data_IF_994820804132
#
_entry.id   IF_994820804132
#
_cell.length_a   1.000
_cell.length_b   1.000
_cell.length_c   1.000
_cell.angle_alpha   90.00
_cell.angle_beta   90.00
_cell.angle_gamma   90.00
#
_symmetry.space_group_name_H-M   'P 1'
#
loop_
_entity.id
_entity.type
_entity.pdbx_description
1 polymer ?
#
# COMPACT_ATOMS: atom_id res chain seq x y z
N UNK A 1 1.75 12.90 -19.29
CA UNK A 1 3.24 13.88 -19.54
C UNK A 1 3.84 13.44 -21.18
N UNK A 2 3.48 13.93 -22.13
CA UNK A 2 4.64 13.94 -23.48
C UNK A 2 5.42 14.56 -23.55
N UNK A 3 5.84 15.45 -22.63
CA UNK A 3 7.23 16.47 -22.78
C UNK A 3 7.81 16.83 -21.71
N UNK A 4 7.92 15.40 -20.45
CA UNK A 4 8.61 15.67 -19.77
C UNK A 4 10.01 14.66 -19.33
N UNK A 5 11.12 15.00 -19.43
CA UNK A 5 12.10 13.64 -19.14
C UNK A 5 12.58 13.89 -18.17
N UNK A 6 13.27 13.10 -17.28
CA UNK A 6 14.72 13.39 -16.47
C UNK A 6 15.91 13.58 -16.70
N UNK A 7 16.64 14.49 -16.42
CA UNK A 7 17.80 14.58 -17.03
C UNK A 7 18.83 14.96 -16.40
N UNK A 8 20.04 14.68 -16.37
CA UNK A 8 21.20 15.71 -15.38
C UNK A 8 20.92 16.93 -15.13
N UNK A 9 21.20 17.39 -13.79
CA UNK A 9 21.33 19.02 -14.13
C UNK A 9 22.22 20.00 -14.76
N UNK A 10 23.62 19.61 -15.51
CA UNK A 10 24.42 20.18 -16.38
C UNK A 10 23.74 19.35 -17.54
N UNK A 11 23.35 18.55 -18.29
CA UNK A 11 22.37 18.41 -19.18
C UNK A 11 21.30 19.23 -19.58
N UNK A 12 20.67 19.72 -18.66
CA UNK A 12 19.00 20.39 -18.83
C UNK A 12 19.64 21.41 -18.95
N UNK A 13 20.73 22.30 -17.95
CA UNK A 13 21.48 23.32 -18.62
C UNK A 13 22.10 23.74 -19.21
N UNK A 14 22.45 23.07 -20.23
CA UNK A 14 23.41 22.90 -21.55
C UNK A 14 22.64 22.97 -21.96
N UNK A 15 21.70 22.01 -22.54
CA UNK A 15 20.67 21.97 -23.32
C UNK A 15 19.82 23.04 -23.39
N UNK A 16 19.15 23.73 -22.52
CA UNK A 16 18.78 25.18 -22.40
C UNK A 16 17.48 25.26 -23.51
N UNK A 17 16.84 25.97 -24.06
CA UNK A 17 15.77 26.18 -24.80
C UNK A 17 15.87 25.12 -26.05
N UNK A 18 17.57 24.60 -26.69
CA UNK A 18 17.74 23.97 -28.17
C UNK A 18 16.86 22.59 -27.96
N UNK A 19 16.23 22.70 -29.40
CA UNK A 19 15.81 21.61 -30.02
C UNK A 19 16.50 19.94 -29.26
N UNK A 20 15.83 18.96 -28.98
CA UNK A 20 16.16 17.89 -28.80
C UNK A 20 17.27 16.86 -29.19
N UNK A 21 16.69 16.65 -30.61
CA UNK A 21 17.34 16.42 -31.43
C UNK A 21 19.05 17.62 -32.13
N UNK A 22 19.02 18.25 -31.93
CA UNK A 22 19.91 19.65 -32.07
C UNK A 22 21.05 19.24 -31.18
N UNK A 23 20.40 19.44 -29.81
CA UNK A 23 21.29 19.07 -28.20
C UNK A 23 21.95 17.81 -28.52
N UNK A 24 21.44 16.39 -29.15
CA UNK A 24 21.90 15.51 -28.98
C UNK A 24 23.13 14.88 -29.83
N UNK A 25 22.72 15.96 -30.97
CA UNK A 25 24.03 16.07 -31.82
C UNK A 25 24.84 17.28 -31.35
N UNK A 26 24.98 17.88 -31.03
CA UNK A 26 26.10 19.54 -30.68
C UNK A 26 26.19 19.14 -29.14
N UNK A 27 25.90 18.66 -27.91
CA UNK A 27 26.21 18.99 -26.82
C UNK A 27 27.43 18.33 -26.19
N UNK A 28 28.45 19.24 -26.75
CA UNK A 28 29.66 18.54 -26.05
C UNK A 28 29.80 17.83 -24.44
N UNK A 29 29.18 19.24 -23.75
CA UNK A 29 29.42 18.44 -22.51
C UNK A 29 28.70 17.64 -21.84
N UNK A 30 27.80 16.84 -22.40
CA UNK A 30 26.87 15.80 -22.41
C UNK A 30 27.60 14.54 -23.39
N UNK A 31 27.75 14.80 -24.30
CA UNK A 31 28.96 13.77 -24.85
C UNK A 31 30.21 13.09 -23.93
N UNK A 32 30.95 14.42 -23.58
CA UNK A 32 31.81 14.49 -22.26
C UNK A 32 31.70 13.12 -21.76
N UNK A 33 30.60 13.61 -20.68
CA UNK A 33 29.69 13.12 -19.33
C UNK A 33 29.37 11.84 -19.63
N UNK A 34 29.11 11.20 -21.57
CA UNK A 34 28.31 9.75 -21.65
C UNK A 34 29.51 8.80 -22.07
N UNK A 35 30.55 9.69 -22.21
CA UNK A 35 31.73 8.64 -22.94
C UNK A 35 32.62 8.39 -22.06
N UNK A 36 32.37 8.99 -19.84
CA UNK A 36 32.90 9.02 -19.18
C UNK A 36 32.36 7.78 -18.92
N UNK A 37 31.37 7.86 -18.68
CA UNK A 37 30.14 6.67 -18.28
C UNK A 37 29.87 5.35 -18.80
N UNK A 38 30.26 5.57 -20.31
CA UNK A 38 30.58 4.32 -21.06
C UNK A 38 31.69 3.79 -21.07
N UNK A 39 32.84 4.62 -20.35
CA UNK A 39 34.06 4.29 -20.39
C UNK A 39 33.80 2.94 -19.07
N UNK A 40 33.57 3.67 -17.87
CA UNK A 40 33.18 3.40 -17.02
C UNK A 40 32.49 1.98 -16.56
N UNK A 41 31.64 1.97 -17.26
CA UNK A 41 30.57 0.75 -17.13
C UNK A 41 31.28 -0.74 -18.18
N UNK A 42 31.95 -0.01 -19.88
CA UNK A 42 31.95 -1.29 -20.34
C UNK A 42 33.50 -1.89 -20.02
N UNK A 43 34.38 -0.50 -19.34
CA UNK A 43 35.83 -1.17 -19.66
C UNK A 43 36.28 -1.45 -20.81
N UNK A 44 37.06 -2.81 -20.67
CA UNK A 44 37.95 -3.27 -21.86
C UNK A 44 36.93 -3.99 -22.83
N UNK A 45 35.42 -4.21 -22.75
CA UNK A 45 34.49 -5.39 -23.14
C UNK A 45 34.10 -4.52 -24.33
N UNK A 46 34.74 -5.51 -25.30
CA UNK A 46 33.90 -5.15 -26.78
C UNK A 46 32.38 -5.53 -26.92
N UNK A 47 32.08 -5.86 -26.53
CA UNK A 47 30.55 -5.86 -26.54
C UNK A 47 30.02 -5.23 -26.24
N UNK A 48 29.89 -4.71 -25.18
CA UNK A 48 29.71 -3.58 -24.25
C UNK A 48 29.44 -2.32 -24.56
N UNK A 49 31.30 -1.97 -25.16
CA UNK A 49 31.49 -0.85 -26.13
C UNK A 49 30.48 -0.57 -27.27
N UNK A 50 30.25 -2.00 -28.50
CA UNK A 50 29.76 -1.90 -29.47
C UNK A 50 28.05 -1.56 -28.74
N UNK A 51 27.11 -2.12 -27.69
CA UNK A 51 25.85 -1.83 -27.57
C UNK A 51 25.09 -0.37 -27.04
N UNK A 52 27.49 0.45 -26.21
CA UNK A 52 26.62 1.82 -26.09
C UNK A 52 26.44 2.57 -27.17
N UNK A 53 27.98 2.19 -28.27
CA UNK A 53 27.56 2.72 -29.38
C UNK A 53 26.43 2.94 -30.31
N UNK A 54 25.73 1.57 -30.10
CA UNK A 54 24.04 1.64 -30.89
C UNK A 54 22.88 2.06 -30.03
N UNK A 55 23.08 2.19 -28.55
CA UNK A 55 22.45 2.95 -28.30
C UNK A 55 22.32 4.40 -27.87
N UNK A 56 23.70 5.02 -28.03
CA UNK A 56 23.88 6.51 -28.58
C UNK A 56 23.61 6.84 -30.29
N UNK A 57 23.58 5.77 -31.04
CA UNK A 57 23.07 6.17 -32.41
C UNK A 57 21.74 6.59 -32.31
N UNK A 58 20.82 5.19 -31.90
CA UNK A 58 19.41 5.51 -31.49
C UNK A 58 18.58 6.26 -30.36
N UNK A 59 19.83 7.15 -29.57
CA UNK A 59 19.06 7.35 -28.40
C UNK A 59 17.85 8.75 -28.69
N UNK A 60 17.61 9.69 -29.88
CA UNK A 60 16.49 10.25 -29.90
C UNK A 60 15.41 9.26 -30.38
N UNK A 61 15.60 8.36 -31.05
CA UNK A 61 14.34 7.39 -31.59
C UNK A 61 13.68 6.89 -30.30
N UNK A 62 14.71 6.45 -28.86
CA UNK A 62 14.20 5.85 -28.02
C UNK A 62 13.58 6.61 -27.12
N UNK A 63 13.97 8.00 -27.12
CA UNK A 63 13.45 8.80 -25.96
C UNK A 63 12.03 9.54 -26.94
N UNK A 64 12.06 9.58 -27.83
CA UNK A 64 10.72 9.83 -28.45
C UNK A 64 9.92 9.05 -28.44
N UNK A 65 10.18 7.71 -28.92
CA UNK A 65 9.15 6.28 -28.28
C UNK A 65 8.75 6.04 -27.05
N UNK A 66 9.61 6.46 -26.24
CA UNK A 66 9.11 6.40 -24.29
C UNK A 66 8.43 7.71 -24.23
N UNK A 67 8.43 8.89 -24.75
CA UNK A 67 7.67 9.92 -24.63
C UNK A 67 5.82 9.66 -25.20
N UNK A 68 6.22 8.70 -26.15
CA UNK A 68 4.92 8.33 -26.97
C UNK A 68 4.14 7.17 -26.49
N UNK A 69 5.11 6.62 -25.32
CA UNK A 69 4.43 5.65 -25.00
C UNK A 69 3.08 5.40 -24.31
N UNK A 70 2.39 5.00 -23.99
CA UNK A 70 0.96 5.06 -23.34
C UNK A 70 1.44 4.73 -21.90
N UNK A 71 0.85 5.50 -20.70
CA UNK A 71 1.17 5.42 -19.23
C UNK A 71 0.09 4.21 -19.46
N UNK A 72 -0.07 3.15 -19.73
CA UNK A 72 -0.78 2.02 -19.11
C UNK A 72 -1.28 2.10 -17.55
N UNK A 73 -0.17 2.02 -16.72
CA UNK A 73 -0.87 1.69 -15.49
C UNK A 73 -1.75 3.09 -14.95
N UNK A 74 -1.19 4.36 -15.50
CA UNK A 74 -2.00 5.97 -15.13
C UNK A 74 -3.43 5.47 -15.83
N UNK A 75 -3.58 4.94 -16.82
CA UNK A 75 -4.73 4.81 -17.22
C UNK A 75 -5.73 3.49 -16.88
N UNK A 76 -5.36 2.71 -16.12
CA UNK A 76 -6.00 2.16 -15.33
C UNK A 76 -5.71 2.55 -14.10
N UNK A 77 -5.60 3.24 -13.50
CA UNK A 77 -5.73 4.24 -12.37
C UNK A 77 -6.80 4.68 -12.45
N UNK A 78 -6.46 5.52 -13.90
CA UNK A 78 -7.69 6.63 -13.81
C UNK A 78 -8.51 6.02 -14.24
N UNK A 79 -9.41 5.02 -15.16
CA UNK A 79 -10.81 4.32 -15.55
C UNK A 79 -10.82 3.85 -13.89
N UNK A 80 -10.36 3.34 -13.05
CA UNK A 80 -10.83 2.69 -11.55
C UNK A 80 -11.03 3.82 -11.00
N UNK A 81 -10.50 5.31 -10.92
CA UNK A 81 -11.08 6.31 -10.66
C UNK A 81 -12.35 6.83 -11.07
N UNK A 82 -12.60 6.86 -12.59
CA UNK A 82 -14.16 6.78 -12.74
C UNK A 82 -14.86 6.20 -12.89
N UNK A 83 -14.68 4.73 -12.81
CA UNK A 83 -15.57 4.06 -12.24
C UNK A 83 -16.10 4.16 -11.08
N UNK A 84 -15.06 4.01 -10.01
CA UNK A 84 -15.70 4.75 -8.66
C UNK A 84 -16.63 5.76 -8.29
N UNK A 85 -15.93 6.86 -9.38
CA UNK A 85 -16.51 8.39 -8.90
C UNK A 85 -18.28 7.99 -9.54
N UNK A 86 -18.60 7.60 -10.22
CA UNK A 86 -19.60 7.13 -11.03
C UNK A 86 -20.45 6.19 -10.03
N UNK A 87 -20.03 5.25 -9.72
CA UNK A 87 -20.42 4.49 -8.51
C UNK A 87 -20.95 5.02 -7.22
N UNK A 88 -20.13 6.32 -6.94
CA UNK A 88 -20.24 7.32 -5.64
C UNK A 88 -21.54 8.14 -6.09
N UNK A 89 -21.43 8.33 -7.11
CA UNK A 89 -22.55 9.16 -7.43
C UNK A 89 -23.96 8.65 -7.49
N UNK A 90 -23.76 7.22 -8.33
CA UNK A 90 -25.18 6.48 -8.11
C UNK A 90 -25.83 6.74 -6.70
N UNK A 91 -25.25 6.58 -5.75
CA UNK A 91 -25.79 6.75 -4.48
C UNK A 91 -26.72 7.64 -3.79
N UNK A 92 -26.39 8.57 -4.33
CA UNK A 92 -27.22 10.25 -4.57
C UNK A 92 -27.24 11.28 -3.42
N UNK A 93 -25.85 10.62 -2.48
CA UNK A 93 -25.22 11.40 -1.44
C UNK A 93 -24.29 12.32 -2.43
N UNK A 94 -23.88 13.50 -1.70
CA UNK A 94 -22.68 14.78 -2.06
C UNK A 94 -21.21 14.00 -1.91
N UNK A 95 -21.33 14.02 -4.00
CA UNK A 95 -19.74 13.53 -3.88
C UNK A 95 -18.28 15.03 -3.94
N UNK A 96 -17.55 14.79 -3.01
CA UNK A 96 -16.79 15.87 -3.75
C UNK A 96 -15.55 15.16 -4.05
N UNK A 97 -14.84 15.70 -5.35
CA UNK A 97 -13.33 15.04 -5.92
C UNK A 97 -12.21 16.10 -6.03
N UNK A 98 -11.08 15.43 -5.93
CA UNK A 98 -10.05 16.53 -5.47
C UNK A 98 -8.51 15.60 -5.84
N UNK A 99 -7.57 16.45 -6.31
CA UNK A 99 -6.63 16.03 -6.89
C UNK A 99 -5.41 16.20 -5.30
N UNK A 100 -4.16 14.98 -5.41
CA UNK A 100 -3.58 15.13 -4.63
C UNK A 100 -2.83 16.09 -4.77
N UNK A 101 -2.81 16.95 -5.29
CA UNK A 101 -2.04 18.31 -5.69
C UNK A 101 -2.57 19.20 -4.37
N UNK A 102 -3.98 19.02 -4.95
CA UNK A 102 -4.89 20.24 -3.69
C UNK A 102 -4.95 19.67 -2.22
N UNK A 103 -4.55 18.02 -1.91
CA UNK A 103 -4.96 17.82 -0.84
C UNK A 103 -3.53 18.45 0.10
N UNK A 104 -2.44 17.68 -0.75
CA UNK A 104 -0.99 18.61 -0.31
C UNK A 104 -0.88 20.13 -0.17
N UNK A 105 -1.78 20.69 -1.00
CA UNK A 105 -1.57 22.70 -0.67
C UNK A 105 -2.41 22.57 0.22
N UNK A 106 -3.49 22.08 0.76
CA UNK A 106 -4.40 22.09 1.84
C UNK A 106 -3.77 21.98 3.44
N UNK A 107 -3.40 20.81 3.18
CA UNK A 107 -2.47 20.18 4.68
C UNK A 107 -0.73 21.14 4.44
N UNK A 108 -0.55 21.99 3.65
CA UNK A 108 0.57 22.32 3.66
C UNK A 108 -0.08 24.10 4.27
N UNK A 109 -0.49 24.46 3.56
CA UNK A 109 -1.38 25.69 4.40
C UNK A 109 -2.15 25.93 5.76
N UNK A 110 -2.44 25.06 6.40
CA UNK A 110 -2.54 24.41 7.33
C UNK A 110 -1.76 24.09 8.11
N UNK A 111 -0.35 24.13 8.08
CA UNK A 111 0.40 24.11 8.78
C UNK A 111 0.39 22.13 9.75
N UNK A 112 -0.19 21.50 8.71
CA UNK A 112 -0.26 19.98 9.76
C UNK A 112 0.86 19.18 8.70
N UNK A 113 1.16 18.04 9.70
CA UNK A 113 2.49 16.62 9.25
C UNK A 113 1.75 16.28 8.04
N UNK A 114 2.73 15.60 7.82
CA UNK A 114 2.23 14.56 6.81
C UNK A 114 1.66 13.00 7.12
N UNK A 115 0.72 13.06 7.40
CA UNK A 115 0.15 11.54 8.08
C UNK A 115 -1.18 11.28 7.24
N UNK A 116 -1.39 10.24 6.79
CA UNK A 116 -2.52 9.26 6.25
C UNK A 116 -4.29 9.74 6.12
N UNK A 117 -4.00 9.93 7.52
CA UNK A 117 -5.82 10.71 7.98
C UNK A 117 -5.70 12.09 7.92
N UNK A 118 -4.74 12.64 7.65
CA UNK A 118 -4.58 14.29 7.83
C UNK A 118 -4.80 14.19 6.20
N UNK A 119 -3.97 13.72 5.19
CA UNK A 119 -4.27 13.93 3.65
C UNK A 119 -5.69 13.60 4.05
N UNK A 120 -6.27 12.64 4.41
CA UNK A 120 -7.99 12.16 3.73
C UNK A 120 -8.78 13.37 4.86
N UNK A 121 -8.29 13.95 5.32
CA UNK A 121 -9.41 15.26 5.94
C UNK A 121 -9.14 16.12 5.04
N UNK A 122 -7.72 16.97 4.74
CA UNK A 122 -7.14 17.74 3.77
C UNK A 122 -7.71 17.07 2.20
N UNK A 123 -8.41 16.61 1.96
CA UNK A 123 -8.88 16.36 0.47
C UNK A 123 -10.33 16.97 -0.14
N UNK A 124 -10.03 17.07 -1.23
CA UNK A 124 -11.14 18.10 -2.03
C UNK A 124 -11.22 19.36 -1.17
N UNK A 125 -11.66 20.72 -1.92
CA UNK A 125 -12.26 21.97 -1.82
C UNK A 125 -12.06 22.19 -0.11
N UNK A 126 -13.61 21.29 0.08
CA UNK A 126 -14.01 20.54 1.52
C UNK A 126 -12.50 20.70 2.94
N UNK A 127 -11.96 19.83 2.47
CA UNK A 127 -10.38 20.12 3.07
C UNK A 127 -9.40 21.18 3.68
N UNK A 128 -9.99 22.08 2.42
CA UNK A 128 -9.02 23.59 2.78
C UNK A 128 -9.28 24.02 4.04
N UNK A 129 -10.16 24.05 5.23
CA UNK A 129 -10.72 24.82 6.62
C UNK A 129 -11.38 23.33 7.58
N UNK A 130 -10.02 22.39 7.77
CA UNK A 130 -10.34 21.35 8.63
C UNK A 130 -9.59 21.73 10.21
N UNK A 131 -10.25 21.39 10.80
CA UNK A 131 -9.65 21.50 12.52
C UNK A 131 -9.18 20.03 12.99
N UNK A 132 -7.89 19.80 12.92
CA UNK A 132 -7.27 18.82 13.52
C UNK A 132 -6.43 18.65 14.24
N UNK A 133 -6.70 17.98 15.36
CA UNK A 133 -5.85 17.48 16.38
C UNK A 133 -4.68 17.24 16.06
N UNK A 134 -2.93 17.92 16.26
CA UNK A 134 -2.02 16.98 15.97
C UNK A 134 -1.82 16.00 16.60
N UNK A 135 -2.22 15.94 17.89
CA UNK A 135 -1.64 14.61 18.74
C UNK A 135 -2.73 13.45 18.85
N UNK A 136 -4.13 13.75 18.20
CA UNK A 136 -5.09 12.84 17.52
C UNK A 136 -4.60 11.00 17.22
N UNK A 137 -4.91 10.28 18.04
CA UNK A 137 -4.88 8.80 17.55
C UNK A 137 -5.93 8.29 17.04
N UNK A 138 -5.64 8.37 15.53
CA UNK A 138 -6.82 7.92 14.84
C UNK A 138 -6.94 5.73 15.63
N UNK A 139 -7.84 5.96 15.35
CA UNK A 139 -8.52 3.97 15.46
C UNK A 139 -7.71 3.67 14.53
N UNK A 140 -7.17 2.14 14.60
CA UNK A 140 -6.55 1.76 13.45
C UNK A 140 -7.47 0.68 12.75
N UNK A 141 -7.68 0.53 11.58
CA UNK A 141 -8.94 -0.26 11.29
C UNK A 141 -8.00 -1.44 10.18
N UNK A 142 -8.06 -2.10 10.51
CA UNK A 142 -7.54 -3.68 9.52
C UNK A 142 -8.29 -4.96 9.32
N UNK A 143 -8.32 -4.78 7.79
CA UNK A 143 -9.25 -5.99 7.51
C UNK A 143 -8.53 -7.66 8.05
N UNK A 144 -9.38 -8.28 8.46
CA UNK A 144 -8.69 -9.30 9.22
C UNK A 144 -9.73 -10.72 8.83
N UNK A 145 -11.03 -10.73 8.53
CA UNK A 145 -12.02 -11.63 8.87
C UNK A 145 -12.61 -12.26 7.55
N UNK A 146 -12.05 -12.19 6.29
CA UNK A 146 -12.43 -12.77 5.10
C UNK A 146 -11.95 -13.91 5.28
N UNK A 147 -11.16 -14.53 5.61
CA UNK A 147 -10.61 -16.12 6.40
C UNK A 147 -9.83 -16.30 5.20
N UNK A 148 -9.26 -17.87 5.35
CA UNK A 148 -8.07 -18.47 4.14
C UNK A 148 -8.98 -19.10 3.19
N UNK A 149 -9.13 -19.06 1.98
CA UNK A 149 -9.75 -19.99 0.93
C UNK A 149 -9.87 -21.51 0.76
N UNK A 150 -8.06 -21.47 1.21
CA UNK A 150 -7.64 -22.72 1.42
C UNK A 150 -7.98 -23.55 3.12
N UNK A 151 -8.40 -24.57 2.90
CA UNK A 151 -8.93 -25.37 3.83
C UNK A 151 -8.18 -26.51 4.12
N UNK A 152 -7.32 -26.90 3.00
CA UNK A 152 -6.55 -28.07 3.59
C UNK A 152 -5.27 -27.57 4.28
N UNK A 153 -4.86 -27.96 5.46
CA UNK A 153 -3.20 -28.02 5.95
C UNK A 153 -2.26 -28.37 5.25
N UNK A 154 -1.26 -28.17 4.64
CA UNK A 154 -0.35 -28.58 4.10
C UNK A 154 0.91 -28.71 4.89
N UNK A 155 1.76 -30.05 4.37
CA UNK A 155 2.92 -29.97 5.07
C UNK A 155 3.58 -28.60 4.13
N UNK A 156 5.02 -28.74 4.59
CA UNK A 156 6.31 -28.01 3.78
C UNK A 156 6.53 -28.39 1.95
N UNK A 157 6.18 -29.45 1.53
CA UNK A 157 5.95 -30.10 0.06
C UNK A 157 4.90 -30.21 -0.15
N UNK A 158 3.52 -29.19 0.06
CA UNK A 158 2.26 -29.26 -0.36
C UNK A 158 1.30 -29.93 -0.15
N UNK A 159 1.66 -31.04 0.59
CA UNK A 159 0.85 -33.06 0.93
C UNK A 159 -0.49 -32.18 2.15
N UNK A 160 -1.31 -32.45 1.76
CA UNK A 160 -2.59 -32.66 2.51
C UNK A 160 -2.56 -33.10 4.31
N UNK A 161 -2.17 -32.56 5.32
CA UNK A 161 -1.69 -33.12 6.42
C UNK A 161 -3.19 -32.84 7.47
N UNK A 162 -3.93 -32.58 7.08
CA UNK A 162 -5.20 -31.96 7.75
C UNK A 162 -6.12 -31.11 7.65
N UNK A 163 -7.54 -31.09 7.81
CA UNK A 163 -8.87 -29.79 7.09
C UNK A 163 -9.03 -28.99 8.14
N UNK A 164 -9.22 -27.75 8.01
CA UNK A 164 -10.10 -26.70 8.73
C UNK A 164 -11.44 -27.06 8.49
N UNK A 165 -11.75 -27.00 9.81
CA UNK A 165 -13.50 -27.23 10.59
C UNK A 165 -14.35 -26.62 9.54
N UNK A 166 -15.19 -26.71 8.66
CA UNK A 166 -16.55 -26.09 8.29
C UNK A 166 -17.01 -25.13 8.72
N UNK A 167 -17.57 -25.42 10.13
CA UNK A 167 -18.22 -25.06 11.18
C UNK A 167 -17.49 -23.72 11.70
N UNK A 168 -17.98 -22.14 11.65
CA UNK A 168 -17.10 -21.26 12.38
C UNK A 168 -18.15 -20.79 13.57
N UNK A 169 -18.99 -21.38 13.96
CA UNK A 169 -19.63 -21.74 14.91
C UNK A 169 -19.88 -22.38 16.01
N UNK A 170 -19.21 -21.84 17.15
CA UNK A 170 -19.60 -23.14 18.44
C UNK A 170 -19.62 -22.88 19.91
N UNK A 171 -20.58 -23.14 20.76
CA UNK A 171 -21.16 -22.41 22.07
C UNK A 171 -21.58 -21.01 22.13
N UNK A 172 -21.63 -20.64 20.78
CA UNK A 172 -22.28 -19.25 20.90
C UNK A 172 -21.51 -18.35 20.33
N UNK A 173 -20.25 -18.88 19.92
CA UNK A 173 -18.70 -18.09 19.56
C UNK A 173 -18.55 -18.29 18.32
N UNK A 174 -17.72 -17.25 17.25
CA UNK A 174 -17.09 -17.48 15.73
C UNK A 174 -16.19 -17.01 16.22
N UNK A 175 -15.01 -17.82 14.85
CA UNK A 175 -13.51 -17.65 15.02
C UNK A 175 -13.74 -15.88 14.73
N UNK A 176 -12.80 -15.05 14.96
CA UNK A 176 -12.67 -13.38 15.35
C UNK A 176 -13.30 -13.11 15.80
N UNK A 177 -14.32 -13.58 16.69
CA UNK A 177 -15.28 -12.91 17.76
C UNK A 177 -14.10 -12.17 18.87
N UNK A 178 -14.34 -10.84 19.33
CA UNK A 178 -13.32 -10.13 20.48
C UNK A 178 -14.13 -10.49 21.93
N UNK A 179 -13.68 -11.06 22.87
CA UNK A 179 -14.27 -11.40 24.02
C UNK A 179 -13.21 -10.97 25.23
N UNK A 180 -14.17 -11.06 26.21
CA UNK A 180 -13.38 -10.76 27.50
C UNK A 180 -13.52 -11.90 28.53
N UNK A 181 -12.50 -12.45 28.80
CA UNK A 181 -12.68 -13.61 29.58
C UNK A 181 -12.03 -13.51 30.94
N UNK A 182 -12.70 -14.20 31.89
CA UNK A 182 -12.26 -14.29 33.01
C UNK A 182 -11.98 -15.32 33.66
N UNK A 183 -10.84 -15.68 33.92
CA UNK A 183 -10.18 -17.11 34.04
C UNK A 183 -9.94 -16.83 35.41
N UNK A 184 -10.24 -17.45 36.54
CA UNK A 184 -10.31 -17.59 37.75
C UNK A 184 -9.04 -18.26 38.79
N UNK A 185 -8.44 -19.54 38.10
CA UNK A 185 -7.51 -19.22 38.93
C UNK A 185 -5.97 -20.27 37.53
N UNK A 186 -5.09 -20.33 37.90
CA UNK A 186 -3.74 -20.63 37.20
C UNK A 186 -3.38 -19.64 36.92
N UNK A 187 -2.01 -20.27 35.65
CA UNK A 187 -1.29 -19.64 35.39
C UNK A 187 -1.74 -18.14 34.55
N UNK A 188 -3.08 -18.75 34.25
CA UNK A 188 -3.69 -17.09 33.63
C UNK A 188 -4.44 -16.42 34.18
N UNK A 189 -4.50 -16.50 35.19
CA UNK A 189 -5.95 -16.13 36.56
C UNK A 189 -5.83 -14.46 35.78
N UNK A 190 -6.73 -13.60 35.91
CA UNK A 190 -7.38 -12.20 35.92
C UNK A 190 -8.14 -12.19 34.44
N UNK A 191 -8.64 -10.74 34.04
CA UNK A 191 -8.95 -10.60 32.90
C UNK A 191 -8.41 -10.20 31.87
N UNK A 192 -9.46 -11.12 30.54
CA UNK A 192 -7.81 -10.80 29.63
C UNK A 192 -9.01 -10.01 28.33
N UNK A 193 -8.65 -9.57 27.40
CA UNK A 193 -9.36 -9.03 26.21
C UNK A 193 -8.89 -9.28 25.07
N UNK A 194 -9.34 -10.12 24.27
CA UNK A 194 -8.95 -10.56 22.99
C UNK A 194 -9.70 -11.85 21.90
N UNK A 195 -8.78 -11.63 20.71
CA UNK A 195 -9.71 -12.46 19.75
C UNK A 195 -9.77 -13.86 19.74
N UNK A 196 -11.43 -14.65 19.82
CA UNK A 196 -10.93 -15.85 20.03
C UNK A 196 -10.98 -16.66 19.22
N UNK A 197 -9.94 -17.78 18.95
CA UNK A 197 -10.31 -19.01 17.60
C UNK A 197 -10.69 -20.40 18.19
N UNK A 198 -12.05 -20.58 17.73
CA UNK A 198 -12.98 -21.41 17.91
C UNK A 198 -12.63 -22.93 18.17
N UNK A 199 -12.90 -24.07 18.77
CA UNK A 199 -12.20 -25.41 18.44
C UNK A 199 -13.44 -26.04 18.43
N UNK A 200 -13.20 -27.47 17.89
CA UNK A 200 -14.30 -28.20 18.04
C UNK A 200 -14.77 -29.18 19.65
N UNK A 201 -14.14 -28.52 20.17
CA UNK A 201 -13.86 -28.53 21.99
C UNK A 201 -14.34 -27.35 22.51
N UNK A 202 -14.85 -27.48 23.86
CA UNK A 202 -15.16 -26.29 24.68
C UNK A 202 -13.72 -25.31 25.51
N UNK A 203 -12.73 -25.43 24.54
CA UNK A 203 -11.38 -24.53 25.02
C UNK A 203 -11.34 -23.83 23.46
N UNK A 204 -10.95 -22.22 23.70
CA UNK A 204 -10.95 -21.61 22.82
C UNK A 204 -9.73 -21.33 22.38
N UNK A 205 -8.77 -21.30 21.69
CA UNK A 205 -7.84 -20.29 22.10
C UNK A 205 -7.91 -18.86 21.97
N UNK A 206 -7.51 -17.85 22.84
CA UNK A 206 -7.36 -16.50 22.56
C UNK A 206 -6.18 -16.00 22.92
N UNK A 207 -6.48 -14.95 21.50
CA UNK A 207 -5.01 -14.14 21.44
C UNK A 207 -5.10 -12.55 22.23
N UNK A 208 -4.25 -12.16 22.78
CA UNK A 208 -4.20 -11.22 23.66
C UNK A 208 -3.45 -10.17 23.08
N UNK A 209 -3.62 -9.08 23.12
CA UNK A 209 -2.12 -7.79 22.44
C UNK A 209 -1.07 -8.26 23.83
N UNK A 210 -1.28 -8.71 25.23
CA UNK A 210 -0.20 -8.60 25.95
C UNK A 210 0.35 -9.74 26.05
N UNK A 211 0.01 -11.01 25.41
CA UNK A 211 0.67 -11.99 25.45
C UNK A 211 1.01 -12.71 24.12
N UNK A 212 2.13 -13.15 23.54
CA UNK A 212 2.88 -13.66 22.29
C UNK A 212 2.02 -14.38 22.19
N UNK A 213 2.09 -15.30 22.23
CA UNK A 213 1.19 -16.87 22.40
C UNK A 213 -0.19 -17.10 22.59
N UNK A 214 -1.32 -17.38 21.61
CA UNK A 214 -2.30 -17.41 22.13
C UNK A 214 -2.52 -18.90 23.46
N UNK A 215 -3.15 -18.49 24.75
CA UNK A 215 -3.53 -19.84 25.52
C UNK A 215 -5.13 -20.61 25.52
N UNK A 216 -5.40 -21.41 25.81
CA UNK A 216 -6.74 -21.76 26.09
C UNK A 216 -7.70 -21.41 27.19
N UNK A 217 -8.77 -21.32 27.03
CA UNK A 217 -9.79 -20.58 27.76
C UNK A 217 -10.80 -21.49 27.76
N UNK A 218 -11.79 -21.67 28.44
CA UNK A 218 -12.85 -22.40 28.32
C UNK A 218 -14.37 -21.78 27.90
N UNK A 219 -14.84 -21.54 26.92
CA UNK A 219 -16.31 -20.42 26.84
C UNK A 219 -17.04 -20.05 28.00
N UNK A 220 -17.27 -20.70 28.76
CA UNK A 220 -17.78 -19.82 30.17
C UNK A 220 -17.64 -19.47 30.95
N UNK A 221 -15.95 -18.61 30.38
CA UNK A 221 -15.51 -17.87 31.13
C UNK A 221 -15.66 -16.66 30.01
N UNK A 222 -15.92 -16.39 29.08
CA UNK A 222 -15.59 -15.78 27.82
C UNK A 222 -17.30 -14.82 27.95
N UNK A 223 -17.03 -13.83 27.68
CA UNK A 223 -17.88 -12.93 27.39
C UNK A 223 -17.62 -12.31 26.08
N UNK A 224 -18.64 -12.04 25.20
CA UNK A 224 -18.48 -11.14 23.70
C UNK A 224 -18.36 -10.00 24.02
N UNK A 225 -17.74 -9.38 23.33
CA UNK A 225 -18.17 -7.88 23.34
C UNK A 225 -18.62 -7.29 22.09
N UNK A 226 -17.79 -7.99 21.21
CA UNK A 226 -18.25 -7.39 19.55
C UNK A 226 -17.87 -8.77 18.15
N UNK A 227 -18.83 -9.15 17.72
CA UNK A 227 -18.88 -10.01 17.42
C UNK A 227 -17.85 -9.84 15.55
N UNK A 228 -17.01 -11.27 14.98
CA UNK A 228 -16.49 -10.89 13.92
C UNK A 228 -17.06 -9.98 12.78
N UNK A 229 -16.48 -8.95 12.38
CA UNK A 229 -17.48 -8.21 11.20
C UNK A 229 -16.21 -8.02 10.20
N UNK A 230 -15.48 -8.56 9.91
CA UNK A 230 -14.06 -8.76 9.05
C UNK A 230 -12.94 -7.65 9.37
N UNK A 231 -13.25 -7.22 10.43
CA UNK A 231 -12.29 -5.94 10.89
C UNK A 231 -11.00 -6.44 12.23
N UNK A 232 -10.45 -5.67 12.36
CA UNK A 232 -9.33 -5.44 14.04
C UNK A 232 -9.23 -4.05 13.97
N UNK A 233 -9.78 -3.58 15.00
CA UNK A 233 -9.51 -2.51 15.83
C UNK A 233 -8.45 -2.38 16.64
N UNK A 234 -7.18 -1.46 16.57
CA UNK A 234 -6.14 -1.59 17.23
C UNK A 234 -5.67 -0.31 17.54
#
# INVERSE_FOLDING_TARGET
MSNLTIACHGCNQEKGQQPLDLFLKTGKGRRRRTLVNAKAFAGKDAKKIAQRKTHEENRLQQIQSQAKAPLKDAAAVNSTRWALYMALRETGLPVEVGSGGRTKWNRSQQHYQKAHWIDAACAGESGASVRLDPDHRPLLIGAKGHGERQRARLDKNGFPVGHKSVTKFSWGFQTGDMVRAVVPKGKFAGTHVGRVAIRARPSFALSTTALEKPFDVHPKYMAILHRSDGYVYN
#
